data_IF_650044648524
#
_entry.id   IF_650044648524
#
_cell.length_a   1.000
_cell.length_b   1.000
_cell.length_c   1.000
_cell.angle_alpha   90.00
_cell.angle_beta   90.00
_cell.angle_gamma   90.00
#
_symmetry.space_group_name_H-M   'P 1'
#
loop_
_entity.id
_entity.type
_entity.pdbx_description
1 polymer ?
#
# COMPACT_ATOMS: atom_id res chain seq x y z
N UNK A 1 -0.25 -14.20 -18.51
CA UNK A 1 -0.67 -14.33 -16.88
C UNK A 1 0.65 -15.07 -15.85
N UNK A 2 0.55 -14.86 -14.54
CA UNK A 2 1.56 -15.74 -14.12
C UNK A 2 0.45 -16.22 -12.91
N UNK A 3 0.93 -17.53 -12.28
CA UNK A 3 0.40 -17.71 -10.91
C UNK A 3 1.38 -17.80 -10.35
N UNK A 4 1.07 -17.22 -8.76
CA UNK A 4 1.96 -17.71 -7.99
C UNK A 4 0.69 -18.08 -6.66
N UNK A 5 1.55 -19.34 -6.27
CA UNK A 5 0.72 -20.49 -5.05
C UNK A 5 1.45 -19.63 -3.68
N UNK A 6 0.72 -19.03 -2.52
CA UNK A 6 1.43 -18.32 -1.13
C UNK A 6 1.08 -19.41 0.21
N UNK A 7 1.19 -20.45 0.37
CA UNK A 7 0.96 -20.63 1.61
C UNK A 7 1.03 -19.68 3.09
N UNK A 8 -0.07 -19.67 3.55
CA UNK A 8 -0.79 -18.79 4.75
C UNK A 8 -1.25 -19.68 5.90
N UNK A 9 -1.06 -19.39 7.25
CA UNK A 9 -1.66 -19.85 8.12
C UNK A 9 -2.85 -19.64 8.19
N UNK A 10 -3.71 -20.58 8.65
CA UNK A 10 -5.34 -20.42 9.10
C UNK A 10 -5.70 -19.69 9.66
N UNK A 11 -5.25 -19.55 10.86
CA UNK A 11 -5.32 -17.49 11.45
C UNK A 11 -5.13 -16.50 10.43
N UNK A 12 -4.70 -16.78 9.44
CA UNK A 12 -4.21 -15.25 8.40
C UNK A 12 -5.01 -15.36 7.85
N UNK A 13 -5.62 -16.66 7.48
CA UNK A 13 -6.88 -16.96 6.34
C UNK A 13 -7.57 -16.57 7.08
N UNK A 14 -7.98 -16.37 8.53
CA UNK A 14 -9.58 -16.01 8.48
C UNK A 14 -9.68 -14.40 9.19
N UNK A 15 -8.27 -13.74 8.96
CA UNK A 15 -8.22 -12.72 9.13
C UNK A 15 -8.39 -11.89 7.66
N UNK A 16 -7.79 -12.33 7.05
CA UNK A 16 -8.05 -12.07 5.37
C UNK A 16 -9.14 -11.92 5.25
N UNK A 17 -9.85 -13.12 5.09
CA UNK A 17 -11.50 -13.32 4.70
C UNK A 17 -12.08 -12.20 5.89
N UNK A 18 -11.93 -11.70 6.75
CA UNK A 18 -13.23 -10.66 7.46
C UNK A 18 -12.32 -9.25 6.97
N UNK A 19 -10.79 -9.03 6.36
CA UNK A 19 -10.54 -8.06 5.90
C UNK A 19 -11.58 -7.48 4.59
N UNK A 20 -11.45 -8.50 3.62
CA UNK A 20 -12.27 -8.75 2.54
C UNK A 20 -13.46 -8.59 2.33
N UNK A 21 -14.29 -9.19 3.40
CA UNK A 21 -15.73 -8.89 3.65
C UNK A 21 -16.09 -7.39 4.14
N UNK A 22 -15.16 -6.42 4.79
CA UNK A 22 -15.44 -4.94 5.34
C UNK A 22 -15.34 -4.54 3.77
N UNK A 23 -14.55 -5.07 2.69
CA UNK A 23 -15.01 -4.34 1.31
C UNK A 23 -16.01 -5.04 0.13
N UNK A 24 -16.95 -5.63 1.04
CA UNK A 24 -18.00 -6.96 -0.03
C UNK A 24 -17.12 -7.57 -0.68
N UNK A 25 -15.48 -8.21 -0.94
CA UNK A 25 -14.79 -8.62 -1.29
C UNK A 25 -14.42 -10.34 -1.08
N UNK A 26 -14.57 -11.21 -1.79
CA UNK A 26 -13.57 -12.72 -2.14
C UNK A 26 -12.29 -12.25 -1.25
N UNK A 27 -11.53 -13.03 -0.61
CA UNK A 27 -10.20 -13.38 0.12
C UNK A 27 -9.37 -12.99 -1.12
N UNK A 28 -9.96 -14.07 -2.71
CA UNK A 28 -8.76 -13.75 -3.56
C UNK A 28 -8.93 -12.27 -3.96
N UNK A 29 -10.12 -11.65 -4.25
CA UNK A 29 -10.36 -10.60 -4.58
C UNK A 29 -9.47 -9.53 -4.12
N UNK A 30 -9.69 -9.52 -2.83
CA UNK A 30 -8.71 -8.53 -1.89
C UNK A 30 -7.25 -8.86 -2.00
N UNK A 31 -6.86 -9.72 -1.93
CA UNK A 31 -5.61 -10.57 -2.34
C UNK A 31 -4.94 -9.50 -3.63
N UNK A 32 -5.25 -9.89 -4.52
CA UNK A 32 -4.94 -9.23 -6.19
C UNK A 32 -5.18 -7.87 -6.07
N UNK A 33 -5.99 -7.07 -5.65
CA UNK A 33 -6.24 -5.63 -5.42
C UNK A 33 -4.72 -5.23 -4.81
N UNK A 34 -5.29 -5.77 -3.08
CA UNK A 34 -3.60 -5.63 -2.08
C UNK A 34 -2.15 -5.52 -3.05
N UNK A 35 -2.27 -6.87 -3.61
CA UNK A 35 -0.57 -6.48 -4.10
C UNK A 35 -0.37 -6.06 -5.39
N UNK A 36 -1.84 -5.42 -6.14
CA UNK A 36 -1.61 -4.48 -7.44
C UNK A 36 -1.58 -3.42 -6.83
N UNK A 37 -2.09 -2.49 -5.90
CA UNK A 37 -1.53 -1.56 -4.76
C UNK A 37 0.04 -1.54 -4.36
N UNK A 38 0.11 -2.71 -4.23
CA UNK A 38 1.52 -2.86 -3.23
C UNK A 38 2.63 -2.49 -4.26
N UNK A 39 2.54 -3.02 -5.63
CA UNK A 39 3.42 -2.99 -6.45
C UNK A 39 3.42 -1.30 -7.10
N UNK A 40 1.96 -0.68 -7.36
CA UNK A 40 1.68 0.61 -7.38
C UNK A 40 2.23 1.66 -6.58
N UNK A 41 2.83 0.86 -5.50
CA UNK A 41 3.32 1.69 -4.58
C UNK A 41 5.01 2.34 -4.42
N UNK A 42 5.52 3.10 -4.36
CA UNK A 42 4.82 4.68 -3.96
C UNK A 42 4.42 5.06 -5.08
N UNK A 43 3.40 5.92 -5.57
CA UNK A 43 2.70 6.25 -6.89
C UNK A 43 4.21 7.72 -7.02
N UNK A 44 4.73 7.61 -8.18
CA UNK A 44 5.98 8.42 -8.84
C UNK A 44 5.31 10.02 -8.15
N UNK A 45 4.24 10.51 -8.38
CA UNK A 45 3.73 11.78 -8.24
C UNK A 45 3.69 11.62 -6.90
N UNK A 46 3.08 10.61 -6.03
CA UNK A 46 2.84 11.08 -4.43
C UNK A 46 4.41 11.71 -4.15
N UNK A 47 5.57 10.39 -4.49
CA UNK A 47 6.93 10.55 -3.80
C UNK A 47 7.41 11.81 -4.49
N UNK A 48 7.23 12.68 -6.07
CA UNK A 48 8.04 13.59 -6.12
C UNK A 48 7.42 14.53 -5.35
N UNK A 49 5.95 14.93 -5.02
CA UNK A 49 5.22 16.05 -4.21
C UNK A 49 5.70 15.70 -2.75
N UNK A 50 5.91 14.53 -2.17
CA UNK A 50 6.68 14.83 -0.73
C UNK A 50 7.98 15.40 -0.83
N UNK A 51 8.56 14.54 -1.81
CA UNK A 51 10.07 15.00 -1.80
C UNK A 51 9.98 17.09 -1.92
N UNK A 52 9.22 18.00 -2.95
CA UNK A 52 9.01 19.08 -2.68
C UNK A 52 8.74 19.83 -1.18
N UNK A 53 7.61 19.32 -0.83
CA UNK A 53 7.40 19.61 0.45
C UNK A 53 8.27 19.68 1.48
N UNK A 54 8.66 18.22 1.93
CA UNK A 54 10.22 18.34 2.61
C UNK A 54 11.18 19.08 1.92
N UNK A 55 11.83 19.32 1.09
CA UNK A 55 12.84 20.13 0.77
C UNK A 55 12.55 21.75 0.75
N UNK A 56 11.31 22.27 0.57
CA UNK A 56 10.48 23.10 0.67
C UNK A 56 10.59 23.58 2.64
N UNK A 57 10.08 22.64 3.41
CA UNK A 57 10.17 22.83 4.42
C UNK A 57 11.67 23.35 5.29
N UNK A 58 12.54 22.40 4.72
CA UNK A 58 14.17 22.66 5.23
C UNK A 58 14.23 23.32 4.91
N UNK A 59 14.35 24.10 4.12
CA UNK A 59 14.85 25.88 3.46
C UNK A 59 14.04 27.01 4.11
N UNK A 60 12.76 26.34 4.92
CA UNK A 60 12.15 27.40 5.57
C UNK A 60 12.75 27.44 7.09
N UNK A 61 12.74 26.12 7.61
CA UNK A 61 12.99 25.73 9.24
C UNK A 61 14.83 26.36 8.70
N UNK A 62 15.65 26.50 8.00
CA UNK A 62 17.15 26.93 7.62
C UNK A 62 17.03 28.73 7.78
N UNK A 63 15.84 29.03 7.23
CA UNK A 63 15.64 30.29 7.63
C UNK A 63 15.34 31.48 8.26
N UNK A 64 14.43 30.44 9.33
CA UNK A 64 13.81 30.44 10.92
C UNK A 64 15.01 30.30 11.88
N UNK A 65 16.19 29.77 12.11
CA UNK A 65 17.17 29.73 12.74
C UNK A 65 17.97 30.82 12.30
#
# INVERSE_FOLDING_TARGET
>A
MTRIIVEIDDDKTAILEEKAKKFGLLAEQFVTASIEDLISQPDPDLEAAMRKVLSKNQALYERLA
#
